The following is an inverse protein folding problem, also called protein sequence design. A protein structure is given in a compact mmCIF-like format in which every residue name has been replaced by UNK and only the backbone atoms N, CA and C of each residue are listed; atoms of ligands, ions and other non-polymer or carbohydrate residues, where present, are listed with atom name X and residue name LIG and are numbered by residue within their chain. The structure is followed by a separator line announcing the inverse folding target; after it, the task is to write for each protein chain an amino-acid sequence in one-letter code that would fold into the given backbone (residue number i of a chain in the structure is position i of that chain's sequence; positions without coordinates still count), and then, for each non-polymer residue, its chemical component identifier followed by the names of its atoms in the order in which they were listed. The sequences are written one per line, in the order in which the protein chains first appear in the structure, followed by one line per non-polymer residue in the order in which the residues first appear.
data_IF_792117020859
#
_entry.id   IF_792117020859
#
_cell.length_a   1.000
_cell.length_b   1.000
_cell.length_c   1.000
_cell.angle_alpha   90.00
_cell.angle_beta   90.00
_cell.angle_gamma   90.00
#
_symmetry.space_group_name_H-M   'P 1'
#
loop_
_entity.id
_entity.type
_entity.pdbx_description
1 polymer ?
#
# COMPACT_ATOMS: atom_id res chain seq x y z
N UNK A 1 7.59 12.38 7.50
CA UNK A 1 6.69 11.19 6.98
C UNK A 1 7.45 10.30 5.62
N UNK A 2 8.27 11.43 4.53
CA UNK A 2 9.09 10.47 3.84
C UNK A 2 10.35 9.66 4.28
N UNK A 3 11.16 10.53 5.04
CA UNK A 3 12.02 10.06 5.99
C UNK A 3 12.17 9.10 6.55
N UNK A 4 10.96 8.70 7.02
CA UNK A 4 10.25 7.54 8.44
C UNK A 4 10.31 6.60 7.59
N UNK A 5 9.92 6.19 6.70
CA UNK A 5 9.49 5.75 5.36
C UNK A 5 10.39 5.10 5.03
N UNK A 6 11.71 5.99 4.23
CA UNK A 6 13.17 5.41 3.88
C UNK A 6 13.59 4.93 4.87
N UNK A 7 13.59 5.15 6.42
CA UNK A 7 13.84 4.09 7.72
C UNK A 7 13.52 3.05 7.43
N UNK A 8 12.13 2.72 7.56
CA UNK A 8 11.63 1.36 7.40
C UNK A 8 11.95 0.46 6.34
N UNK A 9 11.93 1.16 5.34
CA UNK A 9 12.53 0.20 4.01
C UNK A 9 13.89 -0.28 3.79
N UNK A 10 14.89 0.90 4.39
CA UNK A 10 15.89 0.31 4.51
C UNK A 10 15.99 -1.23 5.77
N UNK A 11 15.14 -0.98 7.15
CA UNK A 11 15.39 -1.66 7.78
C UNK A 11 14.72 -3.35 7.62
N UNK A 12 13.66 -2.91 6.44
CA UNK A 12 12.73 -4.39 5.97
C UNK A 12 14.02 -4.95 5.13
N UNK A 13 14.72 -4.05 4.17
CA UNK A 13 15.73 -4.69 3.39
C UNK A 13 16.69 -5.72 3.98
N UNK A 14 17.37 -4.95 5.29
CA UNK A 14 18.13 -6.17 5.95
C UNK A 14 17.69 -6.90 6.76
N UNK A 15 16.63 -6.57 7.27
CA UNK A 15 15.99 -7.91 7.78
C UNK A 15 15.50 -9.29 7.11
N UNK A 16 14.70 -8.65 5.88
CA UNK A 16 14.90 -9.69 4.69
C UNK A 16 15.81 -10.51 4.39
N UNK A 17 17.35 -9.79 3.54
CA UNK A 17 18.53 -10.47 3.83
C UNK A 17 19.07 -10.89 4.68
N UNK A 18 18.69 -10.78 6.16
CA UNK A 18 19.38 -11.58 6.86
C UNK A 18 18.26 -13.03 7.30
N UNK A 19 17.40 -12.25 7.20
CA UNK A 19 16.39 -13.44 7.48
C UNK A 19 17.00 -14.97 6.45
N UNK A 20 17.20 -14.32 4.99
CA UNK A 20 17.31 -15.32 4.08
C UNK A 20 18.64 -15.86 4.22
N UNK A 21 20.15 -15.03 4.67
CA UNK A 21 20.78 -15.52 5.59
C UNK A 21 20.95 -16.76 6.42
N UNK A 22 20.02 -16.24 7.64
CA UNK A 22 19.53 -17.13 8.45
C UNK A 22 19.26 -18.89 7.97
N UNK A 23 18.40 -18.73 7.15
CA UNK A 23 17.61 -19.78 6.18
C UNK A 23 19.10 -21.16 5.60
N UNK A 24 20.16 -19.96 5.27
CA UNK A 24 20.96 -20.56 4.32
C UNK A 24 22.00 -21.40 5.39
N UNK A 25 22.37 -20.69 6.51
CA UNK A 25 22.85 -20.77 7.56
C UNK A 25 22.14 -22.39 8.21
N UNK A 26 21.31 -22.65 8.26
CA UNK A 26 20.47 -23.63 8.89
C UNK A 26 20.24 -24.99 7.77
N UNK A 27 20.94 -24.84 6.56
CA UNK A 27 20.71 -25.65 5.59
C UNK A 27 21.80 -26.45 5.21
N UNK A 28 21.75 -27.46 5.80
CA UNK A 28 23.29 -28.42 5.85
C UNK A 28 23.35 -29.35 4.48
N UNK A 29 22.15 -29.43 3.73
CA UNK A 29 22.13 -30.52 2.36
C UNK A 29 22.93 -30.13 1.10
N UNK A 30 22.74 -28.60 0.91
CA UNK A 30 23.25 -28.08 -0.53
C UNK A 30 24.62 -28.41 -1.06
N UNK A 31 25.07 -28.54 -1.96
CA UNK A 31 26.57 -28.29 -2.63
C UNK A 31 27.52 -27.45 -1.83
N UNK A 32 28.24 -27.79 -0.86
CA UNK A 32 29.00 -26.61 -0.05
C UNK A 32 30.03 -25.06 -0.45
N UNK A 33 29.42 -25.27 -2.41
CA UNK A 33 30.13 -24.15 -3.26
C UNK A 33 29.24 -23.55 -3.38
N UNK A 34 28.16 -23.62 -3.55
CA UNK A 34 27.31 -23.11 -4.10
C UNK A 34 26.19 -21.99 -2.86
N UNK A 35 26.08 -23.26 -2.02
CA UNK A 35 25.97 -22.44 -0.70
C UNK A 35 26.57 -21.07 -0.19
N UNK A 36 27.80 -21.46 -0.20
CA UNK A 36 28.73 -20.34 -0.01
C UNK A 36 28.76 -19.22 -0.86
N UNK A 37 28.43 -19.25 -2.04
CA UNK A 37 28.35 -18.19 -3.39
C UNK A 37 26.98 -17.24 -3.12
N UNK A 38 26.07 -18.26 -2.21
CA UNK A 38 24.54 -17.64 -1.90
C UNK A 38 25.11 -16.56 -0.38
N UNK A 39 25.53 -17.17 0.12
CA UNK A 39 25.59 -16.56 1.46
C UNK A 39 26.83 -15.49 1.34
N UNK A 40 27.38 -15.25 0.54
CA UNK A 40 28.66 -14.03 -0.14
C UNK A 40 27.53 -13.08 -0.47
N UNK A 41 26.58 -13.59 -1.57
CA UNK A 41 25.13 -12.87 -1.84
C UNK A 41 24.59 -12.17 -1.27
N UNK A 42 24.17 -12.67 0.09
CA UNK A 42 23.75 -11.45 1.41
C UNK A 42 24.57 -10.82 1.74
N UNK A 43 25.70 -11.05 1.89
CA UNK A 43 26.32 -10.10 2.55
C UNK A 43 26.83 -8.92 2.09
N UNK A 44 26.55 -9.34 -0.02
CA UNK A 44 26.93 -8.29 -0.50
C UNK A 44 25.68 -7.16 -0.52
N UNK A 45 24.93 -7.94 -0.03
CA UNK A 45 23.31 -6.72 -0.51
C UNK A 45 23.41 -6.14 1.35
N UNK A 46 23.19 -7.04 2.18
CA UNK A 46 23.53 -6.04 3.50
C UNK A 46 24.58 -5.26 3.69
N UNK A 47 25.74 -5.28 3.56
CA UNK A 47 26.69 -4.34 3.14
C UNK A 47 26.22 -3.23 2.78
N UNK A 48 25.44 -3.00 1.80
CA UNK A 48 25.20 -1.63 0.46
C UNK A 48 24.36 -0.78 2.18
N UNK A 49 23.75 -1.49 2.89
CA UNK A 49 22.95 -0.69 3.39
C UNK A 49 23.15 -0.27 4.87
N UNK A 50 24.79 -0.12 4.76
CA UNK A 50 25.66 0.57 5.48
C UNK A 50 26.43 1.71 5.06
N UNK A 51 27.42 2.40 5.68
CA UNK A 51 28.10 3.90 5.41
C UNK A 51 29.15 3.19 4.53
N UNK A 52 30.10 2.06 4.91
CA UNK A 52 31.34 1.82 4.88
C UNK A 52 30.83 0.32 4.19
N UNK A 53 30.43 -0.28 2.76
CA UNK A 53 29.84 -1.28 2.35
C UNK A 53 31.13 -2.25 2.72
N UNK A 54 32.24 -1.84 1.68
CA UNK A 54 33.75 -2.93 2.01
C UNK A 54 33.62 -3.30 3.08
N UNK A 55 34.01 -2.47 4.23
CA UNK A 55 34.15 -3.11 5.51
C UNK A 55 33.23 -3.54 6.36
N UNK A 56 31.70 -3.17 5.91
CA UNK A 56 30.62 -4.01 6.55
C UNK A 56 30.87 -5.75 6.06
N UNK A 57 31.05 -5.50 4.53
CA UNK A 57 31.09 -7.19 4.11
C UNK A 57 32.58 -7.71 5.03
N UNK A 58 33.34 -7.38 5.49
CA UNK A 58 34.39 -8.07 5.73
C UNK A 58 33.77 -8.23 7.24
N UNK A 59 33.08 -7.63 7.86
CA UNK A 59 32.45 -8.24 9.56
C UNK A 59 31.71 -8.66 9.11
N UNK A 60 30.74 -9.25 7.79
CA UNK A 60 29.85 -9.68 7.81
C UNK A 60 30.51 -11.70 7.78
N UNK A 61 31.49 -10.99 7.19
CA UNK A 61 32.52 -12.27 7.17
C UNK A 61 33.00 -12.85 7.90
N UNK A 62 33.70 -11.87 8.66
CA UNK A 62 33.97 -11.99 10.15
C UNK A 62 32.99 -12.79 11.16
N UNK A 63 31.88 -12.16 10.98
CA UNK A 63 30.59 -12.63 12.09
C UNK A 63 30.24 -14.25 11.79
N UNK A 64 30.08 -14.11 10.60
CA UNK A 64 30.14 -15.58 10.01
C UNK A 64 30.65 -17.08 10.58
N UNK A 65 32.05 -16.67 10.97
CA UNK A 65 33.04 -17.56 11.22
C UNK A 65 32.54 -17.92 12.54
N UNK A 66 32.18 -17.16 13.27
CA UNK A 66 31.92 -17.45 14.80
C UNK A 66 31.17 -18.79 15.29
N UNK A 67 31.51 -19.74 15.70
CA UNK A 67 31.09 -20.89 15.87
C UNK A 67 30.08 -21.15 17.11
N UNK A 68 29.71 -19.37 17.65
CA UNK A 68 29.14 -19.87 18.82
C UNK A 68 27.31 -19.51 18.76
N UNK A 69 26.52 -21.06 18.59
CA UNK A 69 25.24 -20.86 18.16
C UNK A 69 24.58 -20.09 19.26
N UNK A 70 24.84 -19.47 20.27
CA UNK A 70 24.12 -18.67 21.16
C UNK A 70 24.01 -17.53 20.56
N UNK A 71 24.84 -16.63 19.92
CA UNK A 71 24.53 -15.42 19.22
C UNK A 71 23.97 -15.18 18.10
N UNK A 72 23.60 -16.60 17.54
CA UNK A 72 22.97 -16.95 16.02
C UNK A 72 21.39 -16.69 16.78
N UNK A 73 21.13 -17.79 17.69
CA UNK A 73 20.05 -18.40 18.69
C UNK A 73 19.26 -16.41 18.72
N UNK A 74 20.61 -15.47 19.50
CA UNK A 74 19.78 -14.11 19.40
C UNK A 74 19.62 -13.31 18.48
N UNK A 75 20.32 -13.48 17.47
CA UNK A 75 19.88 -12.64 16.47
C UNK A 75 18.73 -13.47 15.70
N UNK A 76 18.24 -14.55 15.56
CA UNK A 76 16.74 -15.08 15.51
C UNK A 76 15.97 -14.60 15.85
N UNK A 77 15.90 -14.56 17.75
CA UNK A 77 15.00 -13.88 18.53
C UNK A 77 14.90 -12.19 17.99
N UNK A 78 16.14 -12.11 17.57
CA UNK A 78 15.71 -10.01 17.44
C UNK A 78 15.08 -10.32 16.25
N UNK A 79 15.20 -11.16 14.99
CA UNK A 79 14.59 -10.88 14.29
C UNK A 79 12.90 -11.72 13.93
N UNK A 80 12.89 -11.49 14.82
CA UNK A 80 11.21 -12.46 15.03
C UNK A 80 10.37 -11.40 15.33
N UNK A 81 9.45 -10.86 14.32
CA UNK A 81 7.93 -9.48 14.89
C UNK A 81 7.02 -10.25 15.93
N UNK A 82 7.50 -11.29 16.79
CA UNK A 82 6.46 -11.54 17.84
C UNK A 82 7.81 -11.25 19.34
N UNK A 83 8.13 -11.18 19.44
CA UNK A 83 9.53 -10.51 19.73
C UNK A 83 9.14 -9.26 20.67
N UNK A 84 8.88 -9.14 21.74
CA UNK A 84 8.37 -7.63 22.62
C UNK A 84 9.76 -6.84 22.53
N UNK A 85 9.34 -5.92 22.33
CA UNK A 85 10.35 -4.70 23.31
C UNK A 85 11.26 -4.88 24.16
N UNK A 86 11.12 -5.32 25.24
CA UNK A 86 11.52 -5.01 26.51
C UNK A 86 12.57 -7.14 26.19
N UNK A 87 12.17 -7.72 25.59
CA UNK A 87 12.87 -9.00 25.54
C UNK A 87 14.04 -8.34 24.06
N UNK A 88 13.33 -8.16 23.64
CA UNK A 88 14.51 -7.46 22.00
C UNK A 88 15.44 -7.12 22.83
N UNK A 89 15.19 -5.96 23.39
CA UNK A 89 16.31 -5.09 24.07
C UNK A 89 17.47 -5.84 25.26
N UNK A 90 16.77 -7.10 26.40
CA UNK A 90 17.67 -8.02 26.69
C UNK A 90 18.16 -8.55 26.12
N UNK A 91 17.86 -8.94 24.66
CA UNK A 91 19.03 -10.13 24.24
C UNK A 91 19.48 -9.56 23.38
N UNK A 92 19.49 -8.04 22.95
CA UNK A 92 20.42 -7.46 22.43
C UNK A 92 21.66 -7.15 23.40
N UNK A 93 21.19 -6.30 24.79
CA UNK A 93 22.54 -6.44 25.38
C UNK A 93 23.24 -7.62 26.19
N UNK A 94 22.47 -8.97 26.52
CA UNK A 94 23.48 -10.35 26.17
C UNK A 94 24.19 -10.49 25.13
N UNK A 95 23.18 -10.64 23.83
CA UNK A 95 24.34 -10.28 22.52
C UNK A 95 25.62 -9.63 22.69
N UNK A 96 25.36 -8.30 23.10
CA UNK A 96 27.27 -7.32 23.07
C UNK A 96 27.60 -7.98 24.18
N UNK A 97 27.01 -8.15 25.35
CA UNK A 97 27.62 -9.14 25.96
C UNK A 97 28.58 -10.18 26.38
N UNK A 98 27.93 -10.88 25.04
CA UNK A 98 28.40 -11.87 24.79
C UNK A 98 29.57 -12.05 24.29
N UNK A 99 29.57 -11.15 23.49
CA UNK A 99 31.22 -10.64 22.35
C UNK A 99 32.06 -10.04 23.17
N UNK A 100 31.77 -9.06 24.24
CA UNK A 100 32.50 -8.38 24.84
C UNK A 100 33.27 -6.75 24.05
N UNK A 101 33.55 -5.88 24.94
CA UNK A 101 33.25 -4.69 24.53
C UNK A 101 34.65 -4.08 23.28
N UNK A 102 35.51 -5.24 23.96
CA UNK A 102 37.02 -5.14 23.34
C UNK A 102 37.10 -5.89 22.00
N UNK A 103 36.05 -6.43 21.62
CA UNK A 103 36.02 -7.51 20.36
C UNK A 103 35.51 -6.52 19.48
N UNK A 104 36.67 -7.05 18.14
CA UNK A 104 36.71 -5.95 16.66
C UNK A 104 35.17 -5.71 16.08
N UNK A 105 34.26 -6.46 16.42
CA UNK A 105 33.00 -6.59 15.85
C UNK A 105 32.33 -6.05 16.82
N UNK A 106 32.10 -5.46 17.97
CA UNK A 106 30.96 -4.73 18.82
C UNK A 106 31.14 -3.99 18.09
N UNK A 107 30.90 -3.17 17.71
CA UNK A 107 30.37 -1.57 17.34
C UNK A 107 29.38 -2.32 16.18
N UNK A 108 29.91 -2.93 15.51
CA UNK A 108 29.05 -3.47 14.14
C UNK A 108 28.28 -4.59 14.24
N UNK A 109 28.34 -5.15 14.93
CA UNK A 109 26.97 -6.27 15.92
C UNK A 109 25.65 -5.25 16.51
N UNK A 110 26.31 -3.96 17.48
CA UNK A 110 25.57 -2.92 18.05
C UNK A 110 24.81 -2.93 17.05
N UNK A 111 25.35 -2.17 16.28
CA UNK A 111 24.59 -1.48 14.89
C UNK A 111 23.66 -2.63 14.06
N UNK A 112 24.34 -3.87 13.67
CA UNK A 112 23.44 -4.60 13.17
C UNK A 112 22.05 -5.28 13.88
N UNK A 113 22.47 -5.39 15.03
CA UNK A 113 21.30 -6.07 15.91
C UNK A 113 20.35 -5.07 16.60
N UNK A 114 20.73 -3.24 16.21
CA UNK A 114 19.67 -2.23 16.44
C UNK A 114 18.96 -2.25 14.49
N UNK A 115 19.38 -2.02 13.79
CA UNK A 115 18.98 -2.11 12.40
C UNK A 115 18.05 -3.69 12.17
N UNK A 116 18.69 -4.64 12.56
CA UNK A 116 17.76 -6.04 11.80
C UNK A 116 16.70 -6.24 12.79
N UNK A 117 16.56 -5.89 14.37
CA UNK A 117 15.49 -5.86 15.84
C UNK A 117 14.53 -5.78 15.05
N UNK A 118 13.18 -5.48 16.02
CA UNK A 118 11.76 -5.06 15.72
C UNK A 118 11.91 -4.01 17.06
N UNK A 119 12.84 -3.43 17.56
CA UNK A 119 13.15 -2.50 18.56
C UNK A 119 12.42 -1.16 18.46
N UNK A 120 12.70 -0.71 16.71
CA UNK A 120 12.26 0.81 16.78
C UNK A 120 10.80 0.46 15.70
N UNK A 121 9.93 -0.59 15.88
CA UNK A 121 9.01 -0.62 15.48
C UNK A 121 8.90 -2.48 15.75
N UNK A 122 7.61 -2.28 16.40
CA UNK A 122 6.90 -3.35 16.92
C UNK A 122 5.44 -3.95 17.05
N UNK A 123 5.26 -4.81 17.30
CA UNK A 123 3.28 -5.15 17.87
C UNK A 123 3.05 -4.47 19.37
N UNK A 124 3.60 -3.81 20.10
CA UNK A 124 3.25 -2.98 21.38
C UNK A 124 3.04 -1.36 20.36
N UNK A 125 3.44 -1.12 19.64
CA UNK A 125 3.76 0.32 19.00
C UNK A 125 1.92 0.47 18.16
N UNK A 126 2.21 -0.84 17.15
CA UNK A 126 0.84 -1.24 16.43
C UNK A 126 0.08 -0.97 17.56
N UNK A 127 -0.46 -1.62 18.69
CA UNK A 127 -1.24 -1.94 19.76
C UNK A 127 -2.01 -0.09 19.46
N UNK A 128 -0.88 0.38 20.73
CA UNK A 128 -0.74 1.66 21.28
C UNK A 128 -1.40 3.01 20.13
N UNK A 129 -0.60 2.79 18.30
CA UNK A 129 -1.67 3.57 17.46
C UNK A 129 -2.65 3.20 17.47
N UNK A 130 -3.03 2.11 17.32
CA UNK A 130 -4.90 1.62 17.29
C UNK A 130 -5.73 2.08 18.29
N UNK A 131 -5.30 2.28 19.71
CA UNK A 131 -5.77 2.38 20.83
C UNK A 131 -5.65 3.93 20.43
N UNK A 132 -4.83 4.79 20.52
CA UNK A 132 -4.66 6.32 20.06
C UNK A 132 -5.92 6.58 19.02
N UNK A 133 -5.85 6.01 18.23
CA UNK A 133 -6.74 6.20 17.04
C UNK A 133 -8.50 6.20 17.62
N UNK A 134 -8.41 5.05 18.30
CA UNK A 134 -10.03 4.67 18.82
C UNK A 134 -9.97 5.65 19.47
N UNK A 135 -9.22 6.43 20.45
CA UNK A 135 -10.14 7.19 21.63
C UNK A 135 -10.38 8.51 21.11
N UNK A 136 -9.59 8.99 20.19
CA UNK A 136 -9.72 10.03 19.54
C UNK A 136 -11.36 10.08 18.54
N UNK A 137 -11.68 9.04 18.24
CA UNK A 137 -13.30 8.96 17.52
C UNK A 137 -14.22 9.62 18.70
N UNK A 138 -14.13 9.45 19.43
CA UNK A 138 -15.07 10.12 20.71
C UNK A 138 -14.66 11.89 20.80
N UNK A 139 -13.55 12.62 20.83
CA UNK A 139 -13.09 13.48 20.55
C UNK A 139 -13.46 14.52 19.29
N UNK A 140 -13.28 13.66 17.90
CA UNK A 140 -13.48 14.05 16.92
C UNK A 140 -12.46 14.75 16.29
N UNK A 141 -11.40 14.47 16.92
CA UNK A 141 -9.91 15.19 16.41
C UNK A 141 -8.92 14.11 15.15
N UNK A 142 -10.13 14.59 13.66
CA UNK A 142 -9.55 13.66 12.62
C UNK A 142 -8.10 13.91 12.24
N UNK A 143 -7.46 15.31 12.76
CA UNK A 143 -5.71 15.14 12.21
C UNK A 143 -4.90 14.31 13.19
N UNK A 144 -5.14 14.48 14.70
CA UNK A 144 -4.70 13.06 15.28
C UNK A 144 -4.91 11.76 14.11
N UNK A 145 -6.60 11.21 14.31
CA UNK A 145 -6.63 10.24 13.41
C UNK A 145 -6.25 9.87 11.94
N UNK A 146 -5.32 11.15 11.40
CA UNK A 146 -5.16 10.89 10.17
C UNK A 146 -3.27 10.38 10.46
N UNK A 147 -3.07 11.67 11.22
CA UNK A 147 -1.56 11.10 12.07
C UNK A 147 -1.78 9.71 12.17
N UNK A 148 -2.24 9.20 13.45
CA UNK A 148 -2.36 7.73 13.31
C UNK A 148 -2.67 6.69 12.31
N UNK A 149 -3.19 6.68 10.95
CA UNK A 149 -3.50 6.20 10.21
C UNK A 149 -2.69 6.05 9.06
N UNK A 150 -1.87 7.29 9.02
CA UNK A 150 -0.57 7.45 8.32
C UNK A 150 0.69 6.75 8.54
N UNK A 151 0.82 6.65 9.80
CA UNK A 151 2.17 5.89 10.62
C UNK A 151 1.38 4.26 10.55
N UNK A 152 0.47 4.09 11.05
CA UNK A 152 -0.06 2.48 10.87
C UNK A 152 0.13 2.00 9.21
N UNK A 153 -0.69 2.68 8.34
CA UNK A 153 -0.50 2.44 6.67
C UNK A 153 1.26 2.56 6.29
N UNK A 154 2.31 3.35 7.04
CA UNK A 154 3.35 2.79 6.57
C UNK A 154 4.15 2.00 7.47
N UNK A 155 3.61 1.47 8.81
CA UNK A 155 4.60 0.60 9.43
C UNK A 155 3.64 -0.75 8.48
N UNK A 156 2.16 -0.87 7.77
CA UNK A 156 1.63 -2.04 6.99
C UNK A 156 2.29 -2.28 6.02
N UNK A 157 2.86 -0.89 5.52
CA UNK A 157 3.50 -1.14 3.74
C UNK A 157 4.67 -1.86 4.15
N UNK A 158 5.38 -2.19 5.08
CA UNK A 158 7.20 -2.62 5.35
C UNK A 158 7.23 -3.82 6.71
N UNK A 159 6.27 -3.90 7.05
CA UNK A 159 5.93 -4.31 8.28
C UNK A 159 4.68 -5.44 8.55
N UNK A 160 4.06 -5.54 7.28
CA UNK A 160 2.60 -6.50 7.40
C UNK A 160 2.48 -7.30 8.67
N UNK A 161 3.35 -8.15 9.21
CA UNK A 161 3.10 -9.64 9.90
C UNK A 161 2.89 -8.88 11.43
N UNK A 162 2.99 -7.53 11.81
CA UNK A 162 3.39 -6.75 12.89
C UNK A 162 1.63 -6.30 13.12
N UNK A 163 0.91 -6.87 11.91
CA UNK A 163 -0.73 -6.37 11.94
C UNK A 163 -1.68 -7.84 12.65
N UNK A 164 -0.82 -8.79 12.38
CA UNK A 164 -1.54 -10.35 13.15
C UNK A 164 -1.61 -10.72 14.34
N UNK A 165 -3.06 -10.41 15.17
CA UNK A 165 -3.63 -10.34 16.76
C UNK A 165 -3.94 -9.55 16.59
N UNK A 166 -4.01 -8.19 15.50
CA UNK A 166 -4.96 -6.68 15.79
C UNK A 166 -6.70 -6.70 14.71
N UNK A 167 -6.44 -7.99 14.66
CA UNK A 167 -7.70 -8.29 13.47
C UNK A 167 -8.90 -7.64 14.17
N UNK A 168 -9.63 -7.62 15.27
CA UNK A 168 -10.92 -7.22 15.97
C UNK A 168 -10.79 -6.10 15.98
N UNK A 169 -9.80 -5.48 16.38
CA UNK A 169 -9.58 -3.81 16.12
C UNK A 169 -9.74 -3.62 15.38
N UNK A 170 -9.23 -3.75 14.08
CA UNK A 170 -9.38 -3.38 13.00
C UNK A 170 -10.58 -3.26 12.26
N UNK A 171 -11.28 -4.54 12.53
CA UNK A 171 -12.39 -4.94 12.44
C UNK A 171 -13.70 -3.80 13.18
N UNK A 172 -13.54 -3.07 14.48
CA UNK A 172 -13.86 -2.69 15.26
C UNK A 172 -13.95 -1.34 14.35
N UNK A 173 -12.55 -0.84 14.16
CA UNK A 173 -12.17 0.79 13.57
C UNK A 173 -12.97 0.96 12.70
N UNK A 174 -13.50 0.12 11.52
CA UNK A 174 -13.85 0.19 10.23
C UNK A 174 -15.02 0.05 10.00
N UNK A 175 -15.55 -0.16 11.26
CA UNK A 175 -17.44 -0.14 11.64
C UNK A 175 -17.80 1.36 12.01
N UNK A 176 -17.02 2.15 12.56
CA UNK A 176 -17.32 3.58 13.27
C UNK A 176 -17.55 4.42 12.40
N UNK A 177 -18.60 5.07 12.57
CA UNK A 177 -18.95 6.06 11.15
C UNK A 177 -18.02 7.45 10.81
N UNK A 178 -16.75 6.94 11.56
CA UNK A 178 -15.72 8.48 11.15
C UNK A 178 -14.87 8.17 9.51
N UNK A 179 -15.48 8.88 8.77
CA UNK A 179 -15.10 8.80 7.44
C UNK A 179 -13.65 8.68 7.30
N UNK A 180 -12.82 9.62 8.03
CA UNK A 180 -11.34 9.49 8.26
C UNK A 180 -10.71 8.41 8.86
N UNK A 181 -11.81 7.84 9.84
CA UNK A 181 -11.03 5.78 10.28
C UNK A 181 -11.09 5.22 9.03
N UNK A 182 -12.54 4.72 8.71
CA UNK A 182 -12.73 4.02 7.18
C UNK A 182 -11.76 4.20 6.25
N UNK A 183 -11.37 5.16 6.10
CA UNK A 183 -10.57 5.84 4.95
C UNK A 183 -9.04 5.08 5.17
N UNK A 184 -8.47 5.27 6.65
CA UNK A 184 -7.57 4.68 7.19
C UNK A 184 -7.30 3.31 7.29
N UNK A 185 -8.09 2.95 7.39
CA UNK A 185 -8.29 1.16 8.07
C UNK A 185 -8.17 0.62 6.47
N UNK A 186 -9.53 1.32 5.51
CA UNK A 186 -8.98 0.67 4.52
C UNK A 186 -8.03 0.39 3.52
N UNK A 187 -7.36 1.46 3.80
CA UNK A 187 -5.73 1.75 3.50
C UNK A 187 -4.90 0.97 4.12
N UNK A 188 -4.86 0.98 5.42
CA UNK A 188 -4.06 -0.29 6.16
C UNK A 188 -4.19 -1.91 5.65
N UNK A 189 -5.44 -1.96 5.48
CA UNK A 189 -6.10 -3.68 5.21
C UNK A 189 -5.32 -3.64 3.11
N UNK A 190 -5.18 -2.52 2.26
CA UNK A 190 -5.07 -2.88 1.28
C UNK A 190 -3.64 -2.97 1.13
N UNK A 191 -2.75 -2.44 2.41
CA UNK A 191 -1.46 -3.08 2.48
C UNK A 191 -1.21 -4.63 3.13
N UNK A 192 -1.49 -4.74 4.66
CA UNK A 192 -1.29 -5.92 4.91
C UNK A 192 -2.37 -7.01 4.85
N UNK A 193 -3.65 -6.28 4.40
CA UNK A 193 -4.48 -7.29 4.51
C UNK A 193 -4.77 -8.95 3.88
N UNK A 194 -3.37 -9.29 3.20
CA UNK A 194 -3.17 -10.62 3.27
C UNK A 194 -2.19 -11.48 4.01
N UNK A 195 -1.94 -10.82 5.03
CA UNK A 195 -0.84 -10.97 6.29
C UNK A 195 -1.73 -11.94 7.21
N UNK A 196 -2.98 -11.08 7.35
CA UNK A 196 -4.01 -11.24 7.92
C UNK A 196 -5.28 -11.89 7.58
N UNK A 197 -5.70 -12.39 6.53
CA UNK A 197 -6.50 -12.72 5.50
C UNK A 197 -7.20 -14.20 5.75
N UNK A 198 -6.44 -15.20 6.74
CA UNK A 198 -7.44 -16.00 7.25
C UNK A 198 -8.47 -16.02 8.67
N UNK A 199 -7.76 -14.82 9.48
CA UNK A 199 -8.41 -14.42 10.56
C UNK A 199 -9.44 -14.23 9.93
N UNK A 200 -9.46 -12.54 9.23
CA UNK A 200 -10.51 -11.91 8.37
C UNK A 200 -11.44 -13.08 7.56
N UNK A 201 -11.48 -14.03 7.05
CA UNK A 201 -12.24 -14.75 6.58
C UNK A 201 -13.52 -15.35 7.63
N UNK A 202 -13.30 -15.46 8.31
CA UNK A 202 -14.44 -15.94 9.82
C UNK A 202 -15.60 -14.96 9.78
N UNK A 203 -14.93 -13.11 9.19
CA UNK A 203 -15.93 -11.75 9.65
C UNK A 203 -16.00 -11.76 7.84
N UNK A 204 -17.71 -12.16 8.00
CA UNK A 204 -18.24 -12.07 6.37
C UNK A 204 -18.56 -10.63 6.53
N UNK A 205 -18.68 -9.59 7.77
CA UNK A 205 -19.14 -8.47 7.49
C UNK A 205 -18.09 -7.04 6.67
N UNK A 206 -16.43 -7.78 7.22
CA UNK A 206 -15.32 -6.68 6.25
C UNK A 206 -15.62 -6.75 4.99
N UNK A 207 -15.47 -7.78 4.03
CA UNK A 207 -16.04 -7.25 2.82
C UNK A 207 -17.19 -6.53 2.49
N UNK A 208 -18.26 -7.21 3.29
CA UNK A 208 -19.43 -6.44 3.06
C UNK A 208 -19.40 -4.63 3.35
N UNK A 209 -18.60 -4.11 4.41
CA UNK A 209 -18.08 -3.29 4.43
C UNK A 209 -17.47 -2.23 3.53
N UNK A 210 -16.35 -3.29 3.14
CA UNK A 210 -15.56 -2.94 1.91
C UNK A 210 -16.46 -2.42 0.81
N UNK A 211 -16.93 -3.54 0.13
CA UNK A 211 -17.99 -2.86 -1.27
C UNK A 211 -18.55 -2.00 -0.69
N UNK A 212 -19.55 -1.85 0.12
CA UNK A 212 -20.19 -0.76 0.53
C UNK A 212 -19.07 0.73 0.33
N UNK A 213 -18.05 0.74 0.80
CA UNK A 213 -17.31 2.05 1.04
C UNK A 213 -16.63 2.18 -0.72
N UNK A 214 -16.81 1.00 -1.38
CA UNK A 214 -16.21 0.92 -3.09
C UNK A 214 -17.40 1.85 -3.86
N UNK A 215 -19.12 1.37 -3.27
CA UNK A 215 -20.27 1.99 -4.00
C UNK A 215 -20.69 3.31 -3.61
N UNK A 216 -20.63 3.57 -2.48
CA UNK A 216 -21.09 4.77 -1.90
C UNK A 216 -20.26 5.65 -1.10
N UNK A 217 -19.10 5.05 -0.51
CA UNK A 217 -18.01 5.95 0.68
C UNK A 217 -17.31 7.31 -0.86
N UNK A 218 -16.38 7.72 -0.54
CA UNK A 218 -14.92 8.93 -0.78
C UNK A 218 -14.59 8.01 -2.11
N UNK A 219 -13.94 9.01 -2.71
CA UNK A 219 -12.84 8.45 -3.76
C UNK A 219 -11.60 7.91 -2.88
N UNK A 220 -11.02 8.22 -1.71
CA UNK A 220 -9.97 7.50 -1.49
C UNK A 220 -10.48 6.19 -0.56
N UNK A 221 -11.62 6.20 0.10
CA UNK A 221 -12.03 5.28 0.71
C UNK A 221 -12.80 3.76 -0.19
N UNK A 222 -13.05 4.62 -1.50
CA UNK A 222 -13.39 3.26 -2.51
C UNK A 222 -12.01 2.79 -3.30
N UNK A 223 -10.81 3.53 -3.30
CA UNK A 223 -9.56 3.31 -4.08
C UNK A 223 -9.45 2.50 -3.06
N UNK A 224 -8.89 2.57 -2.26
CA UNK A 224 -8.60 1.83 -0.62
C UNK A 224 -8.93 0.24 -0.68
N UNK A 225 -10.54 0.43 -0.57
CA UNK A 225 -11.84 -0.67 -0.31
C UNK A 225 -11.18 -1.50 -1.37
N UNK A 226 -11.47 -0.95 -2.92
CA UNK A 226 -10.57 -2.67 -3.92
C UNK A 226 -9.42 -2.92 -3.77
N UNK A 227 -8.26 -2.54 -3.49
CA UNK A 227 -7.26 -3.27 -2.97
C UNK A 227 -7.43 -3.56 -1.78
N UNK A 228 -8.51 -3.55 -0.66
CA UNK A 228 -8.11 -4.38 0.74
C UNK A 228 -8.91 -5.58 0.18
N UNK A 229 -9.98 -5.28 -0.57
CA UNK A 229 -11.08 -6.66 -1.09
C UNK A 229 -9.82 -7.68 -1.85
N UNK A 230 -8.97 -7.01 -2.77
CA UNK A 230 -8.18 -7.74 -3.41
C UNK A 230 -7.44 -8.50 -2.56
N UNK A 231 -6.88 -7.82 -1.33
CA UNK A 231 -5.89 -8.43 -0.54
C UNK A 231 -6.16 -9.25 0.57
N UNK A 232 -7.80 -9.17 0.99
CA UNK A 232 -8.32 -10.05 1.83
C UNK A 232 -9.06 -11.15 1.48
N UNK A 233 -8.94 -11.50 0.06
CA UNK A 233 -10.06 -12.23 -0.40
C UNK A 233 -9.12 -12.99 -0.69
N UNK A 234 -9.50 -14.64 -1.49
CA UNK A 234 -8.62 -15.45 -1.75
C UNK A 234 -8.66 -15.19 -3.79
N UNK A 235 -7.85 -15.82 -4.39
CA UNK A 235 -7.67 -15.22 -5.40
C UNK A 235 -7.26 -14.27 -5.75
N UNK A 236 -6.22 -13.60 -5.62
CA UNK A 236 -5.93 -11.98 -5.46
C UNK A 236 -7.72 -11.81 -5.52
N UNK A 237 -8.47 -12.21 -5.12
CA UNK A 237 -10.02 -10.76 -5.32
C UNK A 237 -10.87 -11.71 -5.97
N UNK A 238 -9.90 -11.97 -7.64
CA UNK A 238 -11.02 -12.24 -8.69
C UNK A 238 -12.72 -12.33 -8.60
N UNK A 239 -12.93 -13.28 -7.65
CA UNK A 239 -14.35 -13.62 -7.51
C UNK A 239 -14.56 -12.75 -6.94
N UNK A 240 -14.46 -11.48 -5.57
CA UNK A 240 -15.17 -10.75 -4.75
C UNK A 240 -14.88 -9.74 -5.60
N UNK A 241 -13.82 -9.19 -7.24
CA UNK A 241 -14.04 -7.98 -7.40
C UNK A 241 -14.72 -8.03 -8.92
N UNK A 242 -15.21 -9.36 -9.12
CA UNK A 242 -16.54 -9.66 -10.21
C UNK A 242 -17.72 -9.73 -9.82
N UNK A 243 -18.14 -10.13 -8.76
CA UNK A 243 -19.24 -9.33 -8.01
C UNK A 243 -20.02 -7.78 -7.84
N UNK A 244 -18.40 -7.33 -7.37
CA UNK A 244 -18.39 -5.80 -7.10
C UNK A 244 -18.21 -4.92 -8.34
N UNK A 245 -17.75 -5.42 -9.91
CA UNK A 245 -17.55 -5.12 -10.73
C UNK A 245 -19.02 -5.13 -11.58
N UNK A 246 -19.46 -5.72 -11.36
CA UNK A 246 -20.65 -6.24 -12.25
C UNK A 246 -21.85 -4.91 -11.49
N UNK A 247 -22.13 -4.87 -10.55
CA UNK A 247 -23.23 -4.06 -9.64
C UNK A 247 -23.05 -2.75 -9.76
N UNK A 248 -21.48 -2.06 -10.24
CA UNK A 248 -20.65 -0.51 -10.50
C UNK A 248 -21.14 -0.32 -11.46
N UNK A 249 -20.66 -1.39 -12.56
CA UNK A 249 -21.40 -1.20 -14.02
C UNK A 249 -22.78 -1.42 -14.01
N UNK A 250 -23.43 -1.77 -13.27
CA UNK A 250 -25.38 -1.53 -13.52
C UNK A 250 -25.65 -0.37 -12.85
N UNK A 251 -24.82 -0.18 -11.89
CA UNK A 251 -25.07 1.79 -11.11
C UNK A 251 -24.83 2.65 -12.00
N UNK A 252 -23.65 2.70 -12.98
CA UNK A 252 -23.38 3.42 -14.06
C UNK A 252 -24.49 3.58 -15.32
N UNK A 253 -25.53 2.69 -15.07
CA UNK A 253 -26.51 2.61 -16.16
C UNK A 253 -27.63 3.36 -15.18
N UNK A 254 -27.79 2.63 -14.07
CA UNK A 254 -29.02 2.93 -13.37
C UNK A 254 -28.87 3.95 -12.33
N UNK A 255 -28.05 4.87 -12.02
CA UNK A 255 -28.36 5.89 -10.92
C UNK A 255 -26.60 6.60 -10.96
N UNK A 256 -26.98 8.19 -11.42
CA UNK A 256 -26.39 9.18 -11.38
C UNK A 256 -25.06 9.53 -10.24
N UNK A 257 -25.66 8.58 -8.96
CA UNK A 257 -25.05 8.85 -7.55
C UNK A 257 -23.93 8.55 -7.10
N UNK A 258 -22.81 8.89 -6.65
CA UNK A 258 -21.50 8.61 -6.27
C UNK A 258 -20.38 8.11 -7.66
N UNK A 259 -21.05 8.53 -8.43
CA UNK A 259 -20.27 8.29 -9.89
C UNK A 259 -18.72 8.54 -9.71
N UNK A 260 -18.10 10.13 -8.79
CA UNK A 260 -16.55 9.20 -8.43
C UNK A 260 -16.21 8.39 -7.99
N UNK A 261 -16.82 7.81 -7.03
CA UNK A 261 -16.46 6.64 -5.96
C UNK A 261 -16.82 5.15 -7.13
N UNK A 262 -17.49 5.25 -7.81
CA UNK A 262 -17.81 4.39 -8.81
C UNK A 262 -16.85 4.12 -9.73
N UNK A 263 -16.51 5.56 -10.52
CA UNK A 263 -15.66 5.66 -11.71
C UNK A 263 -14.19 4.86 -10.83
N UNK A 264 -14.23 5.49 -9.53
CA UNK A 264 -12.38 5.19 -8.60
C UNK A 264 -12.28 3.56 -8.56
N UNK A 265 -13.54 2.63 -8.21
CA UNK A 265 -13.68 1.70 -7.80
C UNK A 265 -13.25 0.90 -9.19
N UNK A 266 -14.08 0.88 -10.38
CA UNK A 266 -14.18 0.72 -12.22
C UNK A 266 -12.33 0.51 -12.35
N UNK A 267 -11.77 1.97 -12.12
CA UNK A 267 -10.36 2.33 -12.71
C UNK A 267 -9.49 1.40 -11.66
N UNK A 268 -9.61 1.17 -10.28
CA UNK A 268 -8.64 0.24 -9.91
C UNK A 268 -8.84 -0.94 -10.03
N UNK A 269 -10.07 -1.60 -10.57
CA UNK A 269 -10.21 -2.88 -10.48
C UNK A 269 -9.53 -3.30 -12.25
N UNK A 270 -9.79 -2.08 -13.02
CA UNK A 270 -8.83 -2.37 -14.40
C UNK A 270 -7.44 -2.47 -14.11
N UNK A 271 -6.93 -1.83 -12.83
CA UNK A 271 -6.02 -1.33 -12.64
C UNK A 271 -4.95 -3.18 -11.88
N UNK A 272 -6.23 -3.68 -11.37
CA UNK A 272 -5.93 -5.25 -10.42
C UNK A 272 -5.63 -6.10 -11.30
N UNK A 273 -7.27 -6.12 -12.24
CA UNK A 273 -7.68 -7.65 -12.34
C UNK A 273 -8.42 -6.98 -13.93
N UNK A 274 -7.42 -6.96 -14.59
CA UNK A 274 -7.71 -6.38 -16.03
C UNK A 274 -8.55 -7.39 -16.77
N UNK A 275 -9.24 -8.77 -16.91
CA UNK A 275 -9.80 -9.75 -17.08
C UNK A 275 -11.18 -9.45 -16.71
N UNK A 276 -11.21 -8.81 -15.35
CA UNK A 276 -12.69 -8.54 -15.41
C UNK A 276 -13.05 -7.43 -15.82
N UNK A 277 -12.32 -6.02 -16.18
CA UNK A 277 -12.71 -5.19 -16.25
C UNK A 277 -12.81 -4.90 -18.19
N UNK A 278 -12.17 -6.59 -18.98
CA UNK A 278 -12.23 -6.66 -20.10
C UNK A 278 -13.89 -6.95 -20.80
N UNK A 279 -14.59 -7.60 -19.81
CA UNK A 279 -15.76 -8.26 -20.20
C UNK A 279 -16.65 -7.27 -20.31
N UNK A 280 -16.62 -5.79 -20.06
CA UNK A 280 -17.83 -4.71 -20.09
C UNK A 280 -17.03 -3.57 -20.47
N UNK A 281 -15.79 -3.63 -20.50
CA UNK A 281 -14.87 -2.59 -20.73
C UNK A 281 -15.29 -1.04 -21.53
N UNK A 282 -15.80 -1.58 -22.61
CA UNK A 282 -16.67 -0.79 -23.87
C UNK A 282 -17.67 0.01 -23.32
N UNK A 283 -18.69 -0.53 -22.40
CA UNK A 283 -19.48 -0.06 -21.66
C UNK A 283 -19.16 1.25 -21.07
N UNK A 284 -17.93 1.27 -20.10
CA UNK A 284 -17.64 1.93 -19.47
C UNK A 284 -17.12 3.24 -20.36
N UNK A 285 -15.87 2.70 -21.00
CA UNK A 285 -15.44 3.69 -22.03
C UNK A 285 -16.37 4.31 -22.78
N UNK A 286 -17.38 3.98 -23.59
CA UNK A 286 -18.41 4.73 -23.92
C UNK A 286 -19.54 5.71 -22.59
N UNK A 287 -19.96 5.10 -21.47
CA UNK A 287 -20.12 6.05 -20.87
C UNK A 287 -18.96 7.37 -20.50
N UNK A 288 -17.75 6.99 -20.06
CA UNK A 288 -17.25 8.13 -19.93
C UNK A 288 -16.92 9.03 -20.73
N UNK A 289 -16.78 8.48 -22.10
CA UNK A 289 -17.13 9.27 -23.46
C UNK A 289 -18.00 10.18 -23.75
N UNK A 290 -18.87 9.37 -23.91
CA UNK A 290 -20.46 10.21 -24.55
C UNK A 290 -20.99 10.73 -23.13
N UNK A 291 -20.92 10.48 -22.09
CA UNK A 291 -21.66 10.68 -20.95
C UNK A 291 -21.03 11.66 -19.68
N UNK A 292 -19.81 11.74 -19.88
CA UNK A 292 -18.59 12.67 -19.10
C UNK A 292 -18.11 13.57 -19.23
N UNK A 293 -17.41 13.32 -20.72
CA UNK A 293 -16.78 14.05 -22.02
C UNK A 293 -17.62 14.73 -22.66
N UNK A 294 -18.19 14.71 -22.99
CA UNK A 294 -19.09 15.08 -24.68
C UNK A 294 -19.91 15.95 -23.78
N UNK A 295 -20.13 15.51 -22.42
CA UNK A 295 -21.28 16.82 -21.68
C UNK A 295 -20.72 18.10 -21.98
N UNK A 296 -21.24 18.78 -22.48
CA UNK A 296 -21.36 20.39 -22.09
C UNK A 296 -21.90 20.94 -21.28
N UNK A 297 -20.97 21.94 -20.30
CA UNK A 297 -21.69 22.90 -19.24
C UNK A 297 -22.59 23.59 -19.78
N UNK A 298 -23.70 23.28 -20.22
CA UNK A 298 -24.52 24.50 -20.47
C UNK A 298 -24.97 25.52 -19.57
N UNK A 299 -24.75 24.83 -18.27
CA UNK A 299 -25.33 25.81 -17.19
C UNK A 299 -24.35 26.99 -16.29
N UNK A 300 -23.07 26.77 -16.96
CA UNK A 300 -21.94 27.47 -16.29
C UNK A 300 -22.48 28.94 -16.66
N UNK A 301 -22.96 29.85 -16.38
CA UNK A 301 -22.87 31.14 -16.30
C UNK A 301 -21.53 31.19 -15.75
N UNK A 302 -20.62 31.80 -16.68
CA UNK A 302 -19.25 32.51 -16.27
C UNK A 302 -19.58 33.62 -15.85
N UNK A 303 -20.10 33.45 -14.57
CA UNK A 303 -19.49 35.18 -13.42
C UNK A 303 -18.06 35.30 -13.72
N UNK A 304 -18.27 36.51 -14.36
CA UNK A 304 -16.44 37.14 -14.36
C UNK A 304 -15.55 37.38 -13.46
N UNK A 305 -16.12 36.63 -12.57
CA UNK A 305 -15.99 36.59 -11.22
C UNK A 305 -15.09 35.56 -10.35
N UNK A 306 -14.69 34.22 -10.83
CA UNK A 306 -14.23 33.17 -10.82
C UNK A 306 -12.70 33.16 -10.89
N UNK A 307 -12.05 33.21 -9.23
CA UNK A 307 -10.82 33.09 -9.13
C UNK A 307 -10.23 31.97 -9.85
N UNK A 308 -8.65 32.04 -9.68
CA UNK A 308 -7.42 31.45 -9.97
C UNK A 308 -7.60 29.61 -9.20
N UNK A 309 -7.45 29.22 -10.32
CA UNK A 309 -6.58 27.91 -9.92
C UNK A 309 -7.61 27.01 -8.97
N UNK A 310 -8.69 26.86 -8.12
CA UNK A 310 -8.94 26.40 -7.17
C UNK A 310 -10.49 25.80 -6.92
N UNK A 311 -11.04 26.94 -8.02
CA UNK A 311 -12.74 26.24 -7.86
C UNK A 311 -13.18 25.23 -8.73
N UNK A 312 -12.73 24.00 -8.82
CA UNK A 312 -13.28 23.06 -9.84
C UNK A 312 -15.17 22.66 -9.60
N UNK A 313 -15.25 22.79 -10.89
CA UNK A 313 -16.71 22.34 -10.89
C UNK A 313 -16.76 20.69 -10.69
N UNK A 314 -18.57 20.32 -10.49
CA UNK A 314 -18.00 19.37 -10.26
C UNK A 314 -18.64 18.33 -11.64
N UNK A 315 -18.69 18.92 -12.36
CA UNK A 315 -18.50 18.53 -13.89
C UNK A 315 -17.16 18.24 -14.20
N UNK A 316 -16.44 19.21 -14.56
CA UNK A 316 -14.97 19.04 -14.41
C UNK A 316 -13.96 17.95 -13.44
N UNK A 317 -14.24 17.84 -12.17
CA UNK A 317 -13.93 17.22 -11.30
C UNK A 317 -14.44 15.66 -12.06
N UNK A 318 -15.98 15.45 -12.42
CA UNK A 318 -16.39 13.77 -13.60
C UNK A 318 -15.35 13.60 -14.50
N UNK A 319 -15.11 15.11 -15.44
CA UNK A 319 -14.14 14.62 -16.17
C UNK A 319 -13.08 14.15 -16.44
N UNK A 320 -12.21 14.81 -14.98
CA UNK A 320 -10.71 14.16 -14.17
C UNK A 320 -10.98 12.71 -13.75
N UNK A 321 -12.04 12.54 -12.94
CA UNK A 321 -12.12 10.93 -12.90
C UNK A 321 -12.24 10.20 -13.84
N UNK A 322 -13.22 10.59 -14.80
CA UNK A 322 -13.08 9.73 -16.14
C UNK A 322 -12.02 9.33 -16.66
N UNK A 323 -11.78 10.54 -17.21
CA UNK A 323 -10.07 10.46 -18.05
C UNK A 323 -8.98 9.65 -17.25
N UNK A 324 -9.18 9.55 -15.31
CA UNK A 324 -8.14 8.70 -14.35
C UNK A 324 -8.49 7.54 -14.80
N UNK A 325 -9.65 6.73 -14.83
CA UNK A 325 -9.63 5.62 -14.94
C UNK A 325 -9.87 4.67 -16.53
N UNK A 326 -10.05 5.64 -17.65
CA UNK A 326 -9.08 5.36 -18.97
C UNK A 326 -7.71 4.92 -19.01
N UNK A 327 -7.03 6.29 -18.42
CA UNK A 327 -5.75 6.00 -17.85
C UNK A 327 -5.31 4.63 -16.97
N UNK A 328 -6.37 4.07 -15.98
CA UNK A 328 -5.75 2.96 -15.59
C UNK A 328 -6.46 1.83 -16.18
N UNK A 329 -6.84 2.11 -17.14
CA UNK A 329 -7.59 0.48 -18.09
C UNK A 329 -6.52 0.61 -18.92
N UNK A 330 -5.32 1.56 -18.91
CA UNK A 330 -4.58 1.22 -20.22
C UNK A 330 -3.30 0.83 -19.59
N UNK A 331 -3.05 0.93 -18.03
CA UNK A 331 -1.81 0.97 -17.45
C UNK A 331 -2.55 -0.17 -16.01
N UNK A 332 -2.24 -1.29 -16.45
CA UNK A 332 -2.52 -2.70 -15.31
C UNK A 332 -1.64 -3.01 -14.60
N UNK A 333 -1.46 -3.18 -13.49
CA UNK A 333 -0.30 -3.98 -12.72
C UNK A 333 0.24 -4.97 -13.31
N UNK A 334 -0.74 -5.87 -13.55
CA UNK A 334 -0.17 -7.11 -14.13
C UNK A 334 -1.11 -7.56 -15.45
N UNK A 335 -0.23 -8.55 -16.49
CA UNK A 335 -0.75 -8.36 -17.41
C UNK A 335 -0.78 -7.43 -18.51
N UNK A 336 0.41 -6.72 -18.81
CA UNK A 336 0.58 -5.12 -19.82
C UNK A 336 0.76 -6.04 -21.06
N UNK A 337 -0.19 -6.18 -21.51
CA UNK A 337 -1.02 -6.21 -23.19
C UNK A 337 -0.52 -4.77 -23.59
N UNK A 338 -0.16 -4.83 -24.63
CA UNK A 338 -0.55 -3.29 -25.86
C UNK A 338 -2.61 -3.31 -25.77
N UNK A 339 -2.54 -2.19 -25.19
CA UNK A 339 -4.30 -1.99 -25.15
C UNK A 339 -4.91 -1.02 -26.40
N UNK A 340 -5.52 -1.81 -27.22
CA UNK A 340 -6.28 -0.41 -28.15
C UNK A 340 -6.88 0.52 -27.66
N UNK A 341 -7.23 0.21 -26.79
CA UNK A 341 -8.16 2.16 -26.24
C UNK A 341 -6.47 2.94 -25.97
N UNK A 342 -5.55 2.81 -25.85
CA UNK A 342 -4.66 4.10 -25.48
C UNK A 342 -4.54 4.96 -26.59
N UNK A 343 -4.76 4.36 -27.99
CA UNK A 343 -4.90 5.73 -29.25
C UNK A 343 -5.90 6.39 -28.45
N UNK A 344 -7.11 6.17 -28.53
CA UNK A 344 -8.38 6.97 -28.16
C UNK A 344 -8.02 7.95 -26.68
N UNK A 345 -7.45 7.30 -25.92
CA UNK A 345 -7.09 8.03 -24.97
C UNK A 345 -5.75 9.20 -24.74
N UNK A 346 -4.96 8.94 -25.87
CA UNK A 346 -4.14 9.52 -26.37
C UNK A 346 -4.54 10.80 -26.96
N UNK A 347 -5.54 10.38 -27.90
CA UNK A 347 -6.34 11.59 -29.00
C UNK A 347 -7.27 12.79 -27.61
N UNK A 348 -7.58 12.11 -26.81
CA UNK A 348 -8.61 12.70 -25.91
C UNK A 348 -7.36 13.70 -24.94
N UNK A 349 -6.40 13.33 -24.38
CA UNK A 349 -5.50 14.22 -23.93
C UNK A 349 -4.85 15.49 -24.77
N UNK A 350 -4.61 14.97 -26.15
CA UNK A 350 -3.98 15.75 -27.16
C UNK A 350 -4.75 17.10 -27.12
N UNK A 351 -6.43 16.69 -27.52
CA UNK A 351 -7.56 17.85 -27.76
C UNK A 351 -7.17 18.45 -26.95
N UNK A 352 -7.13 17.99 -25.45
CA UNK A 352 -7.02 18.90 -23.78
C UNK A 352 -6.11 19.66 -23.78
N UNK A 353 -5.02 18.83 -24.19
CA UNK A 353 -3.64 20.03 -24.30
C UNK A 353 -3.66 21.25 -24.88
N UNK A 354 -3.90 21.10 -26.65
CA UNK A 354 -3.87 22.14 -27.52
C UNK A 354 -5.11 22.51 -27.60
N UNK A 355 -6.49 22.54 -27.08
CA UNK A 355 -7.47 23.20 -27.11
C UNK A 355 -8.18 23.94 -25.74
N UNK A 356 -8.02 23.10 -24.59
CA UNK A 356 -8.21 23.22 -23.71
C UNK A 356 -9.64 22.90 -23.40
N UNK A 357 -9.99 21.81 -24.08
CA UNK A 357 -11.28 21.69 -24.18
C UNK A 357 -10.99 20.06 -25.01
N UNK A 358 -11.65 18.92 -24.48
CA UNK A 358 -11.99 17.93 -25.64
C UNK A 358 -12.41 18.33 -26.72
N UNK A 359 -13.58 18.73 -27.04
CA UNK A 359 -13.64 19.21 -28.47
C UNK A 359 -12.90 20.40 -29.40
N UNK A 360 -12.21 20.03 -30.27
CA UNK A 360 -12.14 21.59 -31.05
C UNK A 360 -12.75 22.64 -31.25
N UNK A 361 -14.18 22.17 -31.32
CA UNK A 361 -15.28 22.92 -31.98
C UNK A 361 -15.89 23.99 -30.85
N UNK A 362 -15.21 24.13 -29.81
CA UNK A 362 -15.57 25.30 -28.41
C UNK A 362 -15.02 26.19 -28.77
N UNK A 363 -13.63 26.47 -29.55
CA UNK A 363 -12.95 27.72 -29.53
C UNK A 363 -13.69 28.99 -30.57
N UNK A 364 -14.58 28.62 -31.17
CA UNK A 364 -15.85 28.97 -32.25
C UNK A 364 -16.04 30.11 -31.30
N UNK A 365 -16.44 30.09 -29.47
CA UNK A 365 -17.55 30.84 -29.08
C UNK A 365 -17.21 31.53 -28.16
N UNK A 366 -15.58 31.88 -28.35
CA UNK A 366 -14.61 32.70 -27.50
C UNK A 366 -14.39 34.16 -28.00
N UNK A 367 -15.07 34.04 -29.55
CA UNK A 367 -14.16 35.02 -30.38
C UNK A 367 -15.50 35.65 -31.56
N UNK A 368 -16.37 35.81 -31.19
CA UNK A 368 -17.93 36.66 -30.98
C UNK A 368 -17.97 37.99 -30.45
#
# INVERSE_FOLDING_TARGET
MKALEQILLQKQRLQQEMLKYMSLRQTSQEDAADLQKRILGCFRSMSRLFSDAVKAEEYLNMLHQLKDENIWKMFTSLLDCATTFNNAWSIRVDLLKSLGEKHELYDFVSTLSMRCSYLLVNKEYVKEILSAASEQKSIGNTKHISSCMDLLTAISSFFPSLLSGFEEDIIELLKEDNEVLKEGIAHVLSKAGGNIREQLASSSSVALLLERLCLEGTRKQAKYSVHALAAITKDDGLMALSVLYKRLVDLLEEKKVHLPSILQSLGCIAQIAMPIFETRGEEIISFITKKILDCSDDTAKVSADKSEWGDSSHSCLLKIYGIKTLVKSCLPCKDAQVHPGIEKLMDILKSILTYGDISPNMISRYYE
#
